data_IF_837019949065
#
_entry.id   IF_837019949065
#
_cell.length_a   1.000
_cell.length_b   1.000
_cell.length_c   1.000
_cell.angle_alpha   90.00
_cell.angle_beta   90.00
_cell.angle_gamma   90.00
#
_symmetry.space_group_name_H-M   'P 1'
#
loop_
_entity.id
_entity.type
_entity.pdbx_description
1 polymer ?
#
# COMPACT_ATOMS: atom_id res chain seq x y z
N UNK A 1 7.77 -1.30 9.97
CA UNK A 1 8.14 -2.25 11.18
C UNK A 1 6.84 -3.24 11.43
N UNK A 2 5.86 -2.83 11.96
CA UNK A 2 4.83 -3.66 12.20
C UNK A 2 4.10 -4.48 10.97
N UNK A 3 4.15 -4.33 9.68
CA UNK A 3 4.01 -5.33 8.69
C UNK A 3 4.95 -6.46 8.54
N UNK A 4 6.47 -6.18 9.51
CA UNK A 4 7.25 -6.83 8.77
C UNK A 4 7.31 -8.31 10.45
N UNK A 5 7.26 -7.84 11.34
CA UNK A 5 6.69 -8.37 12.86
C UNK A 5 5.57 -9.23 12.74
N UNK A 6 4.30 -8.62 11.96
CA UNK A 6 2.95 -9.51 11.42
C UNK A 6 3.67 -10.42 10.73
N UNK A 7 4.64 -10.41 9.65
CA UNK A 7 4.86 -11.23 8.82
C UNK A 7 5.45 -12.36 9.78
N UNK A 8 6.45 -12.37 10.47
CA UNK A 8 7.57 -12.41 11.39
C UNK A 8 6.57 -13.63 12.30
N UNK A 9 5.70 -13.28 12.67
CA UNK A 9 4.61 -13.72 13.56
C UNK A 9 3.97 -14.92 13.02
N UNK A 10 3.00 -14.98 11.61
CA UNK A 10 2.68 -15.35 10.90
C UNK A 10 3.54 -16.16 10.60
N UNK A 11 4.70 -16.54 9.58
CA UNK A 11 6.01 -17.60 9.53
C UNK A 11 5.85 -18.43 10.27
N UNK A 12 6.38 -17.68 11.66
CA UNK A 12 6.41 -18.97 12.62
C UNK A 12 5.20 -19.93 13.07
N UNK A 13 3.94 -18.98 13.25
CA UNK A 13 2.79 -20.14 13.42
C UNK A 13 2.51 -20.61 12.28
N UNK A 14 2.83 -20.68 10.86
CA UNK A 14 3.12 -21.93 9.81
C UNK A 14 3.62 -23.09 10.39
N UNK A 15 5.00 -22.28 10.51
CA UNK A 15 6.17 -23.58 10.88
C UNK A 15 5.67 -24.11 11.35
N UNK A 16 5.43 -23.62 12.93
CA UNK A 16 4.81 -24.74 14.51
C UNK A 16 3.35 -25.61 13.67
N UNK A 17 2.47 -24.91 13.06
CA UNK A 17 1.51 -25.49 12.80
C UNK A 17 1.52 -26.56 11.70
N UNK A 18 2.51 -26.54 10.77
CA UNK A 18 3.14 -27.03 9.83
C UNK A 18 4.07 -28.51 10.09
N UNK A 19 5.12 -28.43 11.26
CA UNK A 19 5.70 -29.40 12.09
C UNK A 19 4.90 -30.32 12.61
N UNK A 20 3.58 -29.94 13.56
CA UNK A 20 2.40 -30.39 14.66
C UNK A 20 1.51 -31.13 13.81
N UNK A 21 1.07 -30.38 12.04
CA UNK A 21 -0.01 -31.40 11.61
C UNK A 21 0.90 -32.20 9.97
N UNK A 22 2.13 -32.15 10.24
CA UNK A 22 3.21 -33.03 8.69
C UNK A 22 2.72 -34.57 8.91
N UNK A 23 2.31 -35.02 9.93
CA UNK A 23 1.86 -36.51 9.83
C UNK A 23 0.46 -36.84 9.60
N UNK A 24 -0.02 -35.59 9.82
CA UNK A 24 -1.98 -35.67 9.16
C UNK A 24 -2.03 -35.32 7.89
N UNK A 25 -2.66 -36.64 7.29
CA UNK A 25 -2.88 -36.54 5.71
C UNK A 25 -4.22 -36.14 5.86
N UNK A 26 -4.85 -35.49 4.84
CA UNK A 26 -6.04 -34.67 4.93
C UNK A 26 -6.56 -35.45 3.61
N UNK A 27 -7.70 -36.01 3.51
CA UNK A 27 -8.60 -36.64 1.89
C UNK A 27 -9.23 -35.29 1.64
N UNK A 28 -8.40 -34.93 0.37
CA UNK A 28 -9.16 -33.66 -0.25
C UNK A 28 -9.70 -34.16 -1.51
N UNK A 29 -11.34 -33.76 -1.39
CA UNK A 29 -12.22 -33.90 -2.44
C UNK A 29 -12.24 -32.49 -3.07
N UNK A 30 -12.11 -32.17 -4.32
CA UNK A 30 -12.87 -31.45 -4.71
C UNK A 30 -13.77 -31.71 -6.20
N UNK A 31 -14.76 -30.66 -6.24
CA UNK A 31 -16.15 -31.20 -6.84
C UNK A 31 -16.46 -32.71 -6.68
N UNK A 32 -15.59 -33.41 -7.66
CA UNK A 32 -16.37 -34.76 -8.15
C UNK A 32 -14.82 -35.52 -8.49
N UNK A 33 -13.56 -35.14 -7.56
CA UNK A 33 -12.17 -35.34 -7.90
C UNK A 33 -11.50 -35.70 -6.41
N UNK A 34 -11.31 -36.71 -6.19
CA UNK A 34 -10.37 -36.89 -4.98
C UNK A 34 -9.27 -37.12 -4.88
N UNK A 35 -8.48 -35.57 -4.35
CA UNK A 35 -7.07 -35.56 -4.61
C UNK A 35 -6.37 -36.48 -3.54
N UNK A 36 -6.71 -37.92 -3.43
CA UNK A 36 -5.85 -39.14 -2.14
C UNK A 36 -5.31 -38.01 -0.82
N UNK A 37 -4.37 -38.80 -0.50
CA UNK A 37 -3.80 -38.52 0.45
C UNK A 37 -2.96 -37.06 0.74
N UNK A 38 -3.39 -35.61 0.90
CA UNK A 38 -2.17 -35.06 0.68
C UNK A 38 -2.20 -34.36 2.40
N UNK A 39 -0.79 -34.08 2.76
CA UNK A 39 -0.38 -33.44 3.93
C UNK A 39 -0.76 -32.13 4.06
N UNK A 40 -1.77 -31.75 5.48
CA UNK A 40 -2.20 -30.81 5.45
C UNK A 40 -1.35 -29.41 4.97
N UNK A 41 -0.09 -29.76 5.74
CA UNK A 41 0.84 -28.36 4.99
C UNK A 41 0.70 -28.12 3.46
N UNK A 42 1.05 -28.94 2.62
CA UNK A 42 0.64 -28.80 1.32
C UNK A 42 -0.63 -28.19 1.19
N UNK A 43 -1.44 -27.86 1.24
CA UNK A 43 -2.71 -27.56 1.44
C UNK A 43 -2.91 -26.18 1.83
N UNK A 44 -1.85 -26.20 3.20
CA UNK A 44 -1.80 -24.53 3.68
C UNK A 44 -1.15 -23.56 3.25
N UNK A 45 -0.01 -24.16 2.17
CA UNK A 45 1.01 -23.54 1.18
C UNK A 45 0.16 -23.40 0.67
N UNK A 46 -0.64 -23.78 -0.47
CA UNK A 46 -1.81 -23.90 -1.60
C UNK A 46 -2.54 -22.43 -1.05
N UNK A 47 -3.26 -22.69 0.09
CA UNK A 47 -4.02 -21.29 0.50
C UNK A 47 -3.25 -20.56 0.66
N UNK A 48 -2.51 -20.18 1.24
CA UNK A 48 -1.52 -18.45 1.50
C UNK A 48 -1.13 -18.59 0.16
N UNK A 49 -0.54 -19.25 -1.04
CA UNK A 49 0.20 -18.66 -2.33
C UNK A 49 -1.14 -17.92 -3.23
N UNK A 50 -2.28 -18.38 -2.99
CA UNK A 50 -3.52 -18.58 -3.55
C UNK A 50 -4.32 -16.68 -2.58
N UNK A 51 -3.99 -16.53 -1.52
CA UNK A 51 -3.87 -15.54 -0.72
C UNK A 51 -3.06 -14.13 -1.24
N UNK A 52 -1.78 -14.94 -1.53
CA UNK A 52 -0.91 -13.54 -1.93
C UNK A 52 -0.98 -13.35 -3.32
N UNK A 53 -1.89 -14.46 -4.50
CA UNK A 53 -1.74 -13.86 -5.68
C UNK A 53 -3.07 -12.72 -5.90
N UNK A 54 -3.85 -13.37 -4.89
CA UNK A 54 -5.22 -12.42 -4.79
C UNK A 54 -4.64 -10.91 -4.31
N UNK A 55 -3.96 -11.42 -3.42
CA UNK A 55 -4.07 -9.65 -2.64
C UNK A 55 -2.78 -8.96 -3.55
N UNK A 56 -1.77 -9.04 -3.90
CA UNK A 56 -0.96 -8.64 -4.82
C UNK A 56 -1.26 -7.88 -5.85
N UNK A 57 -2.14 -7.94 -6.61
CA UNK A 57 -2.60 -6.78 -7.70
C UNK A 57 -3.31 -5.69 -7.33
N UNK A 58 -4.24 -6.54 -6.36
CA UNK A 58 -5.19 -5.19 -5.73
C UNK A 58 -3.68 -4.12 -4.49
N UNK A 59 -3.10 -4.70 -3.57
CA UNK A 59 -2.24 -3.56 -3.28
C UNK A 59 -1.29 -3.00 -4.39
N UNK A 60 -0.55 -3.09 -5.61
CA UNK A 60 -0.37 -2.70 -6.47
C UNK A 60 -1.12 -1.66 -7.25
N UNK A 61 -2.25 -2.17 -7.43
CA UNK A 61 -3.25 -1.02 -8.19
C UNK A 61 -3.54 -0.24 -6.99
N UNK A 62 -3.35 -0.45 -5.59
CA UNK A 62 -3.82 1.05 -4.49
C UNK A 62 -2.75 1.85 -4.49
N UNK A 63 -1.77 0.92 -4.61
CA UNK A 63 0.08 1.77 -4.40
C UNK A 63 -0.37 3.01 -5.50
N UNK A 64 -0.40 2.22 -6.98
CA UNK A 64 -0.57 2.71 -8.07
C UNK A 64 -0.88 4.08 -7.97
N UNK A 65 -2.74 3.93 -7.86
CA UNK A 65 -3.53 5.26 -7.49
C UNK A 65 -3.19 6.13 -6.51
N UNK A 66 -2.42 6.14 -5.58
CA UNK A 66 -2.13 6.87 -4.38
C UNK A 66 -0.84 7.45 -4.77
N UNK A 67 -0.01 7.09 -5.82
CA UNK A 67 1.12 7.73 -6.00
C UNK A 67 0.87 9.00 -6.88
N UNK A 68 0.31 8.31 -7.57
CA UNK A 68 -0.39 9.08 -9.06
C UNK A 68 -1.05 10.51 -8.22
N UNK A 69 -2.18 10.56 -6.99
CA UNK A 69 -2.88 11.22 -6.13
C UNK A 69 -1.94 12.31 -5.59
N UNK A 70 -0.55 11.64 -5.29
CA UNK A 70 0.30 12.65 -4.59
C UNK A 70 0.66 13.65 -5.77
N UNK A 71 1.23 12.93 -6.95
CA UNK A 71 2.04 13.97 -7.42
C UNK A 71 1.23 14.96 -8.18
N UNK A 72 -0.12 14.72 -8.55
CA UNK A 72 -1.09 15.21 -8.67
C UNK A 72 -0.89 16.98 -7.95
N UNK A 73 -1.44 16.19 -6.56
CA UNK A 73 -1.75 17.74 -5.20
C UNK A 73 0.27 17.89 -5.15
N UNK A 74 1.44 17.61 -5.46
CA UNK A 74 2.18 18.20 -5.20
C UNK A 74 2.28 19.36 -6.29
N UNK A 75 1.88 18.83 -7.28
CA UNK A 75 1.79 19.85 -8.31
C UNK A 75 1.25 21.18 -8.26
N UNK A 76 0.12 21.32 -7.80
CA UNK A 76 -1.08 21.95 -7.00
C UNK A 76 -0.50 23.06 -6.50
N UNK A 77 0.03 21.64 -5.18
CA UNK A 77 0.97 22.90 -4.24
C UNK A 77 1.87 23.49 -4.82
N UNK A 78 2.74 23.34 -5.55
CA UNK A 78 3.93 24.26 -5.93
C UNK A 78 3.28 25.22 -6.86
N UNK A 79 2.18 25.12 -8.05
CA UNK A 79 1.51 25.63 -8.38
C UNK A 79 0.99 27.14 -8.44
N UNK A 80 0.05 26.93 -6.96
CA UNK A 80 -0.30 27.69 -5.49
C UNK A 80 0.98 28.18 -5.17
N UNK A 81 2.25 27.81 -4.75
CA UNK A 81 3.90 28.81 -4.25
C UNK A 81 4.04 29.59 -5.32
N UNK A 82 4.14 29.33 -6.52
CA UNK A 82 4.36 30.04 -7.48
C UNK A 82 3.34 31.21 -7.49
N UNK A 83 2.20 31.06 -7.68
CA UNK A 83 1.55 32.39 -7.72
C UNK A 83 1.30 33.60 -6.77
N UNK A 84 1.50 32.69 -5.38
CA UNK A 84 1.79 33.33 -4.48
C UNK A 84 2.93 34.29 -4.39
N UNK A 85 3.91 33.56 -4.84
CA UNK A 85 4.93 34.36 -4.69
C UNK A 85 5.39 35.56 -5.95
N UNK A 86 4.12 35.19 -6.91
CA UNK A 86 4.16 36.73 -8.09
C UNK A 86 3.48 37.54 -7.62
N UNK A 87 2.21 37.48 -6.41
CA UNK A 87 1.61 37.89 -5.89
C UNK A 87 2.28 38.51 -5.05
N UNK A 88 3.76 38.35 -3.92
CA UNK A 88 3.85 39.01 -3.31
C UNK A 88 4.98 39.06 -3.85
N UNK A 89 5.95 39.39 -4.95
CA UNK A 89 6.53 39.98 -5.24
C UNK A 89 6.25 41.15 -6.20
N UNK A 90 4.90 41.91 -6.80
CA UNK A 90 4.12 42.35 -7.44
C UNK A 90 3.70 43.56 -6.23
N UNK A 91 3.64 42.93 -5.02
CA UNK A 91 3.19 44.18 -3.92
C UNK A 91 4.13 44.65 -3.54
N UNK A 92 5.90 44.92 -3.70
CA UNK A 92 6.69 45.59 -3.41
C UNK A 92 6.60 47.27 -4.19
N UNK A 93 5.51 46.99 -5.29
CA UNK A 93 5.48 48.54 -5.64
C UNK A 93 4.42 49.43 -5.56
N UNK A 94 3.21 48.58 -4.73
CA UNK A 94 1.83 48.84 -4.41
C UNK A 94 1.84 49.93 -3.43
N UNK A 95 2.96 49.95 -2.01
CA UNK A 95 3.03 50.19 -1.05
C UNK A 95 3.53 51.20 -0.88
N UNK A 96 4.64 51.88 -1.85
CA UNK A 96 5.12 52.79 -1.97
C UNK A 96 4.60 54.12 -2.65
N UNK A 97 2.96 54.14 -2.81
CA UNK A 97 1.91 55.24 -3.51
C UNK A 97 1.01 55.89 -3.02
N UNK A 98 1.05 55.84 -1.48
CA UNK A 98 -0.04 56.17 -0.06
C UNK A 98 1.19 57.52 0.43
N UNK A 99 2.11 58.00 -0.22
CA UNK A 99 2.75 59.31 0.47
C UNK A 99 2.09 60.37 -0.53
N UNK A 100 1.06 60.65 -0.27
CA UNK A 100 0.68 62.05 -1.02
C UNK A 100 1.05 63.00 -0.22
N UNK A 101 0.95 64.39 -0.99
CA UNK A 101 1.18 65.42 -1.27
C UNK A 101 1.86 66.61 -0.31
N UNK A 102 2.68 67.92 -0.91
CA UNK A 102 2.63 69.55 -0.87
C UNK A 102 2.47 69.34 0.64
N UNK A 103 3.85 70.04 0.99
CA UNK A 103 4.04 71.43 1.21
C UNK A 103 5.16 71.98 2.07
#
# INVERSE_FOLDING_TARGET
>A
MFKLILLIVLLVIVAFFSAENSDKTVHLSIFNYSLGDLHAVVLIFISVILGILLTLPIVIKQRYFYYKKIRHQSKECKNLKKEVKKLTSDQPKLLTHDNHPST
#
